data_IF_782419101098
#
_entry.id   IF_782419101098
#
_cell.length_a   1.000
_cell.length_b   1.000
_cell.length_c   1.000
_cell.angle_alpha   90.00
_cell.angle_beta   90.00
_cell.angle_gamma   90.00
#
_symmetry.space_group_name_H-M   'P 1'
#
loop_
_entity.id
_entity.type
_entity.pdbx_description
1 polymer ?
#
# COMPACT_ATOMS: atom_id res chain seq x y z
N UNK A 1 -9.03 7.23 0.68
CA UNK A 1 -9.46 8.59 -0.08
C UNK A 1 -8.78 9.44 -0.04
N UNK A 2 -8.51 9.95 -1.90
CA UNK A 2 -7.25 11.19 -1.99
C UNK A 2 -7.22 12.20 -0.95
N UNK A 3 -6.49 13.08 -1.14
CA UNK A 3 -6.49 14.45 -0.43
C UNK A 3 -7.48 14.99 -1.13
N UNK A 4 -8.01 16.20 -0.69
CA UNK A 4 -9.48 16.98 -1.60
C UNK A 4 -8.45 18.19 -2.29
N UNK A 5 -7.14 18.19 -1.76
CA UNK A 5 -6.64 19.59 -2.37
C UNK A 5 -6.14 18.83 -3.74
N UNK A 6 -6.09 18.07 -4.39
CA UNK A 6 -6.35 17.49 -5.91
C UNK A 6 -7.48 18.04 -6.56
N UNK A 7 -8.38 17.46 -6.32
CA UNK A 7 -9.89 18.30 -6.56
C UNK A 7 -10.18 19.87 -6.75
N UNK A 8 -9.64 20.14 -5.51
CA UNK A 8 -9.29 21.61 -5.50
C UNK A 8 -8.99 22.50 -6.48
N UNK A 9 -7.61 21.90 -6.71
CA UNK A 9 -6.36 22.20 -7.79
C UNK A 9 -6.99 22.23 -9.16
N UNK A 10 -7.50 21.17 -9.73
CA UNK A 10 -8.44 21.00 -10.82
C UNK A 10 -9.31 21.69 -11.15
N UNK A 11 -10.22 21.58 -10.44
CA UNK A 11 -11.88 22.02 -10.08
C UNK A 11 -11.90 23.96 -10.32
N UNK A 12 -10.57 24.51 -10.07
CA UNK A 12 -10.47 26.33 -10.07
C UNK A 12 -9.78 26.21 -11.17
N UNK A 13 -8.98 25.14 -11.47
CA UNK A 13 -8.43 25.48 -12.80
C UNK A 13 -9.28 25.71 -14.13
N UNK A 14 -10.02 24.63 -14.11
CA UNK A 14 -11.05 24.41 -14.85
C UNK A 14 -11.95 25.22 -14.83
N UNK A 15 -12.72 25.94 -13.73
CA UNK A 15 -13.60 26.71 -13.61
C UNK A 15 -13.16 28.17 -14.16
N UNK A 16 -12.00 28.48 -13.78
CA UNK A 16 -11.22 29.72 -14.28
C UNK A 16 -11.73 29.63 -16.08
N UNK A 17 -10.73 28.56 -16.19
CA UNK A 17 -10.87 28.37 -18.01
C UNK A 17 -12.18 28.23 -18.18
N UNK A 18 -13.49 27.94 -17.92
CA UNK A 18 -14.67 27.42 -17.93
C UNK A 18 -15.52 29.10 -18.30
N UNK A 19 -15.14 29.65 -17.44
CA UNK A 19 -15.54 31.51 -17.21
C UNK A 19 -14.69 31.88 -18.08
N UNK A 20 -13.62 31.64 -18.85
CA UNK A 20 -12.94 32.61 -20.15
C UNK A 20 -13.63 31.79 -20.88
N UNK A 21 -14.04 30.94 -21.32
CA UNK A 21 -14.81 29.82 -22.95
C UNK A 21 -13.47 29.43 -23.41
N UNK A 22 -12.65 29.34 -22.69
CA UNK A 22 -11.36 28.26 -23.24
C UNK A 22 -11.56 26.80 -23.04
N UNK A 23 -11.99 25.98 -22.53
CA UNK A 23 -13.12 24.64 -22.39
C UNK A 23 -13.03 24.15 -23.54
N UNK A 24 -12.10 22.63 -23.59
CA UNK A 24 -12.89 22.39 -24.68
C UNK A 24 -13.97 20.96 -24.32
N UNK A 25 -14.66 20.31 -25.07
CA UNK A 25 -16.03 19.49 -24.53
C UNK A 25 -15.50 18.41 -23.88
N UNK A 26 -14.59 18.02 -23.85
CA UNK A 26 -13.79 16.97 -22.86
C UNK A 26 -13.19 17.92 -21.44
N UNK A 27 -12.73 19.29 -22.03
CA UNK A 27 -12.47 20.23 -20.63
C UNK A 27 -14.05 20.21 -19.73
N UNK A 28 -14.73 20.67 -20.35
CA UNK A 28 -16.37 20.50 -19.38
C UNK A 28 -16.54 19.16 -19.34
N UNK A 29 -16.87 18.17 -19.73
CA UNK A 29 -17.09 17.16 -19.07
C UNK A 29 -16.22 16.15 -17.78
N UNK A 30 -14.72 16.58 -17.92
CA UNK A 30 -13.64 16.38 -16.90
C UNK A 30 -14.39 16.95 -15.53
N UNK A 31 -14.49 18.62 -16.07
CA UNK A 31 -15.25 19.29 -15.09
C UNK A 31 -16.02 19.19 -14.05
N UNK A 32 -16.98 18.42 -14.89
CA UNK A 32 -18.48 18.02 -14.54
C UNK A 32 -18.10 16.37 -13.79
N UNK A 33 -17.16 15.54 -14.23
CA UNK A 33 -17.15 14.23 -13.10
C UNK A 33 -16.13 15.03 -11.88
N UNK A 34 -15.57 15.89 -11.94
CA UNK A 34 -14.65 16.64 -10.90
C UNK A 34 -15.40 17.20 -9.75
N UNK A 35 -16.57 17.40 -9.73
CA UNK A 35 -17.56 18.39 -8.76
C UNK A 35 -18.20 16.76 -8.65
N UNK A 36 -18.55 16.25 -9.34
CA UNK A 36 -18.89 14.81 -8.21
C UNK A 36 -18.05 14.19 -7.43
N UNK A 37 -16.95 13.92 -8.07
CA UNK A 37 -16.02 13.37 -7.07
C UNK A 37 -15.76 14.22 -5.91
N UNK A 38 -15.48 15.15 -5.97
CA UNK A 38 -15.02 16.19 -5.26
C UNK A 38 -16.56 16.10 -3.96
N UNK A 39 -17.67 16.05 -4.29
CA UNK A 39 -18.83 16.30 -3.68
C UNK A 39 -18.95 14.72 -2.49
N UNK A 40 -18.65 13.91 -3.14
CA UNK A 40 -18.71 12.53 -2.39
C UNK A 40 -17.18 12.72 -1.63
N UNK A 41 -15.82 13.23 -1.80
CA UNK A 41 -14.66 13.36 -1.10
C UNK A 41 -14.67 14.25 0.14
N UNK A 42 -15.53 15.55 -0.30
CA UNK A 42 -15.52 16.57 1.06
C UNK A 42 -15.59 16.27 2.22
N UNK A 43 -14.52 16.67 2.73
CA UNK A 43 -14.40 16.32 4.20
C UNK A 43 -14.50 14.86 4.84
N UNK A 44 -13.58 14.42 3.85
CA UNK A 44 -13.37 12.90 4.11
C UNK A 44 -12.30 12.81 3.70
N UNK A 45 -10.63 13.18 3.80
CA UNK A 45 -9.38 13.39 3.36
C UNK A 45 -9.18 11.60 4.21
N UNK A 46 -8.64 11.33 3.62
CA UNK A 46 -7.74 9.56 4.02
C UNK A 46 -8.76 8.64 4.91
N UNK A 47 -10.09 8.68 4.70
CA UNK A 47 -11.31 8.28 5.20
C UNK A 47 -10.99 6.32 3.98
N UNK A 48 -11.72 5.65 5.05
CA UNK A 48 -11.75 3.92 4.33
C UNK A 48 -12.94 4.54 3.34
N UNK A 49 -12.80 3.74 2.06
CA UNK A 49 -14.36 3.92 1.21
C UNK A 49 -14.94 2.84 1.36
N UNK A 50 -16.14 2.37 1.18
CA UNK A 50 -17.07 1.09 1.00
C UNK A 50 -16.65 0.46 0.55
N UNK A 51 -15.73 0.46 -0.87
CA UNK A 51 -14.82 -0.66 -1.04
C UNK A 51 -14.06 -0.90 -0.35
N UNK A 52 -13.34 -0.26 0.28
CA UNK A 52 -12.05 -0.57 1.43
C UNK A 52 -12.30 -1.04 2.11
N UNK A 53 -13.69 -0.78 3.02
CA UNK A 53 -13.97 -1.71 3.89
C UNK A 53 -14.73 -3.14 3.64
N UNK A 54 -15.36 -3.42 2.44
CA UNK A 54 -15.65 -4.65 1.69
C UNK A 54 -14.67 -5.38 1.83
N UNK A 55 -13.25 -5.06 0.62
CA UNK A 55 -12.16 -5.55 0.59
C UNK A 55 -11.71 -5.83 2.03
N UNK A 56 -11.86 -5.33 3.06
CA UNK A 56 -11.20 -6.07 4.38
C UNK A 56 -11.82 -7.04 5.13
N UNK A 57 -13.71 -7.22 4.68
CA UNK A 57 -14.57 -7.93 4.95
C UNK A 57 -14.17 -9.11 4.39
N UNK A 58 -14.45 -9.10 3.24
CA UNK A 58 -14.15 -10.04 1.82
C UNK A 58 -12.66 -10.89 2.10
N UNK A 59 -11.57 -10.42 2.58
CA UNK A 59 -10.00 -11.11 3.13
C UNK A 59 -10.57 -11.66 4.12
N UNK A 60 -10.97 -11.16 5.27
CA UNK A 60 -11.24 -11.95 6.62
C UNK A 60 -12.08 -13.08 6.23
N UNK A 61 -12.84 -13.27 5.16
CA UNK A 61 -13.59 -14.46 4.53
C UNK A 61 -13.19 -15.30 4.23
N UNK A 62 -12.29 -15.10 2.92
CA UNK A 62 -11.41 -15.99 2.79
C UNK A 62 -10.26 -16.50 3.51
N UNK A 63 -9.95 -15.69 4.52
CA UNK A 63 -8.73 -16.54 5.86
C UNK A 63 -9.71 -17.10 6.40
N UNK A 64 -10.35 -16.93 6.80
CA UNK A 64 -11.36 -18.10 7.71
C UNK A 64 -11.55 -19.39 6.50
N UNK A 65 -12.36 -19.04 5.41
CA UNK A 65 -12.43 -20.34 4.52
C UNK A 65 -10.94 -20.95 4.37
N UNK A 66 -9.85 -20.32 4.35
CA UNK A 66 -8.57 -20.92 3.70
C UNK A 66 -7.75 -21.98 5.25
N UNK A 67 -7.95 -21.19 6.45
CA UNK A 67 -7.51 -21.83 7.72
C UNK A 67 -8.72 -22.45 7.84
N UNK A 68 -9.50 -23.27 8.05
CA UNK A 68 -10.76 -23.70 9.12
C UNK A 68 -10.36 -24.43 9.85
N UNK A 69 -9.02 -25.04 9.91
CA UNK A 69 -8.50 -25.92 11.30
C UNK A 69 -8.23 -24.63 12.41
N UNK A 70 -8.21 -24.10 12.38
CA UNK A 70 -7.66 -22.87 13.08
C UNK A 70 -8.94 -22.30 13.37
N UNK A 71 -9.69 -21.13 12.41
CA UNK A 71 -10.90 -20.31 12.73
C UNK A 71 -11.76 -20.65 13.01
N UNK A 72 -12.46 -21.99 12.54
CA UNK A 72 -13.92 -22.50 13.08
C UNK A 72 -13.56 -23.11 14.61
N UNK A 73 -12.38 -22.82 15.41
CA UNK A 73 -12.54 -23.33 16.89
C UNK A 73 -12.49 -22.42 17.65
N UNK A 74 -12.58 -22.42 18.86
CA UNK A 74 -12.38 -20.76 19.78
C UNK A 74 -10.90 -20.83 20.16
N UNK A 75 -10.67 -19.31 19.37
CA UNK A 75 -9.71 -18.88 19.17
C UNK A 75 -9.27 -17.65 19.87
N UNK A 76 -8.02 -17.32 20.34
CA UNK A 76 -8.17 -15.83 20.84
C UNK A 76 -7.24 -15.06 19.32
N UNK A 77 -7.77 -14.04 19.38
CA UNK A 77 -7.26 -13.34 18.49
C UNK A 77 -6.75 -11.72 19.01
N UNK A 78 -5.90 -11.14 18.87
CA UNK A 78 -5.14 -9.65 19.14
C UNK A 78 -4.97 -9.09 18.21
N UNK A 79 -5.73 -8.05 17.91
CA UNK A 79 -6.21 -7.49 16.79
C UNK A 79 -5.14 -5.88 17.36
N UNK A 80 -4.87 -5.12 16.24
CA UNK A 80 -3.92 -4.14 16.81
C UNK A 80 -3.81 -3.04 15.52
N UNK A 81 -4.10 -1.41 15.82
CA UNK A 81 -4.03 -1.27 14.61
C UNK A 81 -3.29 0.15 14.64
N UNK A 82 -3.25 1.09 13.97
CA UNK A 82 -2.36 2.62 14.04
C UNK A 82 -3.70 3.50 13.90
N UNK A 83 -3.26 4.44 15.09
CA UNK A 83 -4.74 5.64 15.44
C UNK A 83 -5.16 5.75 14.13
N UNK A 84 -4.91 5.90 13.00
CA UNK A 84 -5.74 6.78 11.75
C UNK A 84 -6.93 5.99 11.60
N UNK A 85 -8.03 6.69 11.24
CA UNK A 85 -9.56 6.56 11.51
C UNK A 85 -9.57 5.61 10.36
N UNK A 86 -8.84 5.05 9.23
CA UNK A 86 -9.11 4.19 8.20
C UNK A 86 -8.73 2.84 8.55
N UNK A 87 -7.27 2.60 9.13
CA UNK A 87 -6.74 1.64 9.72
C UNK A 87 -7.79 1.07 10.87
N UNK A 88 -8.02 1.83 11.69
CA UNK A 88 -9.30 1.72 13.06
C UNK A 88 -10.40 0.51 12.25
N UNK A 89 -11.01 1.38 11.13
CA UNK A 89 -12.12 0.72 10.29
C UNK A 89 -11.97 -0.16 9.43
N UNK A 90 -10.60 -0.45 8.96
CA UNK A 90 -10.19 -1.60 8.61
C UNK A 90 -10.18 -2.76 9.60
N UNK A 91 -9.85 -2.53 10.69
CA UNK A 91 -9.12 -4.06 11.62
C UNK A 91 -10.76 -3.86 12.03
N UNK A 92 -11.87 -3.31 12.24
CA UNK A 92 -13.61 -3.62 12.69
C UNK A 92 -13.81 -3.79 11.58
N UNK A 93 -13.87 -3.78 10.37
CA UNK A 93 -14.20 -4.54 9.31
C UNK A 93 -14.08 -6.22 9.14
N UNK A 94 -12.52 -6.12 9.14
CA UNK A 94 -12.42 -7.16 9.37
C UNK A 94 -11.81 -8.17 10.77
N UNK A 95 -12.53 -7.63 12.04
CA UNK A 95 -12.55 -8.57 12.97
C UNK A 95 -14.38 -8.66 12.75
N UNK A 96 -15.29 -7.87 12.61
CA UNK A 96 -16.23 -8.25 12.33
C UNK A 96 -16.79 -9.35 11.45
N UNK A 97 -16.20 -9.53 10.41
CA UNK A 97 -16.65 -10.91 9.53
C UNK A 97 -15.88 -12.01 10.31
N UNK A 98 -15.13 -12.27 10.92
CA UNK A 98 -14.35 -13.12 11.14
C UNK A 98 -15.79 -13.73 12.70
N UNK A 99 -15.81 -12.60 13.37
CA UNK A 99 -16.88 -12.72 14.36
C UNK A 99 -18.15 -13.30 14.07
N UNK A 100 -18.50 -12.75 12.67
CA UNK A 100 -19.89 -13.51 11.87
C UNK A 100 -19.85 -14.38 11.59
N UNK A 101 -18.73 -15.31 11.36
CA UNK A 101 -18.49 -16.24 11.12
C UNK A 101 -18.13 -17.22 11.91
N UNK A 102 -17.67 -17.06 13.15
CA UNK A 102 -17.46 -17.74 14.19
C UNK A 102 -17.38 -16.93 15.33
N UNK A 103 -18.90 -17.08 16.17
CA UNK A 103 -19.14 -16.50 17.44
C UNK A 103 -18.06 -16.97 18.67
N UNK A 104 -17.67 -18.22 18.64
CA UNK A 104 -16.68 -18.29 19.79
C UNK A 104 -15.09 -17.64 19.31
N UNK A 105 -15.27 -17.14 18.35
CA UNK A 105 -13.64 -15.92 18.45
C UNK A 105 -13.88 -15.48 19.49
N UNK A 106 -12.54 -15.37 19.83
CA UNK A 106 -12.38 -14.44 21.48
C UNK A 106 -11.35 -12.71 21.04
N UNK A 107 -11.73 -11.94 20.26
CA UNK A 107 -11.12 -10.86 19.49
C UNK A 107 -11.08 -10.00 20.74
N UNK A 108 -9.74 -9.75 20.56
CA UNK A 108 -9.33 -7.93 21.43
C UNK A 108 -9.29 -7.05 20.54
N UNK A 109 -9.59 -6.37 20.21
CA UNK A 109 -8.81 -4.87 19.52
C UNK A 109 -8.43 -4.01 20.16
N UNK A 110 -7.47 -3.16 19.83
CA UNK A 110 -6.78 -2.03 20.26
C UNK A 110 -5.89 -1.10 19.14
N UNK A 111 -6.32 0.07 19.04
CA UNK A 111 -5.54 1.21 18.24
C UNK A 111 -5.27 2.46 19.18
N UNK A 112 -3.98 2.15 19.91
CA UNK A 112 -3.60 2.95 20.87
C UNK A 112 -1.56 3.26 20.65
N UNK A 113 -1.42 4.61 20.80
CA UNK A 113 -0.07 5.15 20.48
C UNK A 113 0.98 4.08 21.41
N UNK A 114 0.28 3.59 22.86
CA UNK A 114 1.37 2.62 23.35
C UNK A 114 1.65 1.30 22.43
N UNK A 115 0.92 1.01 21.17
CA UNK A 115 0.81 -0.23 20.57
C UNK A 115 1.43 0.13 19.13
N UNK A 116 2.68 1.28 19.01
CA UNK A 116 2.72 2.12 17.72
C UNK A 116 3.42 0.94 17.32
N UNK A 117 5.19 0.57 18.20
CA UNK A 117 5.75 -0.34 17.90
C UNK A 117 5.81 -1.57 16.95
N UNK A 118 4.47 -2.10 16.96
CA UNK A 118 3.63 -3.39 16.97
C UNK A 118 3.18 -2.89 15.25
N UNK A 119 2.60 -1.53 14.52
CA UNK A 119 2.10 -1.29 13.64
C UNK A 119 2.81 -0.42 12.86
N UNK A 120 3.44 0.46 13.40
CA UNK A 120 3.31 1.46 12.86
C UNK A 120 5.50 1.80 12.81
N UNK A 121 5.93 2.61 11.15
CA UNK A 121 7.31 2.51 11.56
C UNK A 121 8.06 3.50 12.18
N UNK A 122 9.56 3.32 13.43
CA UNK A 122 9.86 4.02 13.74
C UNK A 122 10.31 5.44 13.52
N UNK A 123 9.80 6.03 12.68
CA UNK A 123 10.74 7.66 12.32
C UNK A 123 11.71 8.40 13.40
N UNK A 124 12.17 7.85 14.10
CA UNK A 124 12.98 8.51 15.15
C UNK A 124 14.24 8.17 14.56
N UNK A 125 14.10 6.87 13.89
CA UNK A 125 15.03 5.91 13.36
C UNK A 125 15.91 6.49 11.85
N UNK A 126 17.33 7.20 11.65
CA UNK A 126 17.42 8.57 10.52
C UNK A 126 18.42 7.19 9.79
N UNK A 127 18.28 6.59 9.26
CA UNK A 127 19.16 5.77 8.34
C UNK A 127 20.60 6.86 7.33
N UNK A 128 21.66 6.02 7.41
CA UNK A 128 22.56 7.29 6.66
C UNK A 128 22.36 7.53 5.53
N UNK A 129 22.70 8.33 4.88
CA UNK A 129 22.60 9.15 3.37
C UNK A 129 24.49 9.21 3.22
N UNK A 130 24.19 9.00 2.34
CA UNK A 130 25.62 8.44 1.51
C UNK A 130 25.09 9.25 -0.30
N UNK A 131 26.51 9.36 -0.54
CA UNK A 131 26.59 10.09 -1.92
C UNK A 131 25.81 9.52 -3.28
N UNK A 132 25.83 8.05 -3.21
CA UNK A 132 25.41 7.11 -3.53
C UNK A 132 23.41 7.14 -3.70
N UNK A 133 23.71 7.21 -2.31
CA UNK A 133 21.69 7.56 -1.93
C UNK A 133 21.54 9.05 -2.66
N UNK A 134 22.37 10.35 -2.89
CA UNK A 134 21.87 11.49 -3.04
C UNK A 134 22.08 11.20 -4.56
N UNK A 135 22.63 10.90 -5.32
CA UNK A 135 22.50 10.37 -6.66
C UNK A 135 21.15 9.78 -6.90
N UNK A 136 20.78 8.92 -6.25
CA UNK A 136 19.40 8.35 -7.02
C UNK A 136 18.62 9.11 -6.60
N UNK A 137 18.43 10.12 -5.45
CA UNK A 137 17.28 11.42 -5.34
C UNK A 137 17.15 12.02 -6.27
N UNK A 138 18.41 12.44 -7.37
CA UNK A 138 18.62 13.54 -8.34
C UNK A 138 17.84 12.63 -9.49
N UNK A 139 18.02 10.80 -9.63
CA UNK A 139 17.62 10.18 -10.84
C UNK A 139 16.03 10.61 -10.47
N UNK A 140 16.00 10.36 -9.38
CA UNK A 140 14.17 9.72 -9.07
C UNK A 140 13.40 11.30 -9.65
N UNK A 141 14.18 12.21 -8.71
CA UNK A 141 13.34 13.90 -8.86
C UNK A 141 13.26 13.70 -11.25
N UNK A 142 14.63 13.91 -11.92
CA UNK A 142 14.08 13.80 -13.01
C UNK A 142 13.30 12.94 -14.11
N UNK A 143 13.53 11.18 -13.47
CA UNK A 143 12.05 10.09 -13.54
C UNK A 143 10.67 11.03 -13.43
N UNK A 144 10.66 11.63 -11.60
CA UNK A 144 8.99 11.88 -12.17
C UNK A 144 9.06 13.36 -13.20
N UNK A 145 9.42 14.12 -13.16
CA UNK A 145 9.50 15.25 -13.79
C UNK A 145 9.51 15.05 -15.43
N UNK A 146 10.04 14.09 -15.79
CA UNK A 146 10.15 13.78 -17.15
C UNK A 146 8.84 12.63 -17.35
N UNK A 147 7.98 11.96 -16.54
CA UNK A 147 6.73 11.27 -16.52
C UNK A 147 5.81 12.55 -16.39
N UNK A 148 6.01 13.82 -16.05
CA UNK A 148 4.56 14.78 -16.19
C UNK A 148 4.87 15.91 -17.62
N UNK A 149 4.92 15.23 -18.62
CA UNK A 149 4.37 15.93 -19.87
C UNK A 149 3.21 16.41 -20.82
N UNK A 150 2.38 17.71 -19.93
CA UNK A 150 1.64 17.61 -20.08
C UNK A 150 0.38 18.52 -20.99
N UNK A 151 1.79 18.65 -22.38
CA UNK A 151 1.27 19.05 -23.44
C UNK A 151 0.34 18.28 -24.06
N UNK A 152 0.16 16.96 -24.43
CA UNK A 152 -1.48 16.50 -24.98
C UNK A 152 -2.29 16.86 -24.41
N UNK A 153 -2.26 16.04 -22.64
CA UNK A 153 -3.66 16.67 -22.01
C UNK A 153 -3.97 18.28 -22.23
N UNK A 154 -3.37 19.17 -22.05
CA UNK A 154 -3.56 20.71 -22.33
C UNK A 154 -4.54 20.69 -23.30
N UNK A 155 -3.77 20.53 -24.91
CA UNK A 155 -4.43 20.75 -25.81
C UNK A 155 -5.41 19.86 -25.51
N UNK A 156 -5.83 18.97 -25.11
CA UNK A 156 -7.25 18.61 -25.48
C UNK A 156 -8.67 18.73 -23.96
N UNK A 157 -8.07 19.24 -22.93
CA UNK A 157 -8.87 20.40 -22.03
C UNK A 157 -9.16 21.54 -22.66
N UNK A 158 -7.95 22.19 -22.95
CA UNK A 158 -8.32 23.67 -23.46
C UNK A 158 -8.45 23.79 -24.90
N UNK A 159 -9.02 24.73 -25.54
CA UNK A 159 -9.59 25.30 -26.91
C UNK A 159 -8.77 26.23 -27.21
N UNK A 160 -8.01 26.98 -26.32
CA UNK A 160 -6.76 28.13 -26.27
C UNK A 160 -5.48 27.94 -24.82
N UNK A 161 -4.77 26.22 -25.71
CA UNK A 161 -3.79 26.11 -24.52
C UNK A 161 -2.46 27.35 -24.23
N UNK A 162 -2.40 28.29 -25.12
CA UNK A 162 -1.42 29.73 -24.46
C UNK A 162 -1.96 30.40 -23.58
N UNK A 163 -3.62 31.02 -23.96
CA UNK A 163 -4.03 31.34 -23.03
C UNK A 163 -4.17 31.02 -21.54
N UNK A 164 -4.08 29.56 -21.40
CA UNK A 164 -4.90 28.29 -20.16
C UNK A 164 -3.15 28.43 -19.77
N UNK A 165 -2.42 28.27 -20.01
CA UNK A 165 -0.57 28.38 -19.33
C UNK A 165 -0.55 29.55 -18.46
N UNK A 166 -1.26 30.49 -18.99
CA UNK A 166 -0.69 32.09 -18.48
C UNK A 166 -1.31 32.10 -16.84
N UNK A 167 -2.36 30.61 -16.62
CA UNK A 167 -3.44 30.48 -15.06
C UNK A 167 -2.59 29.41 -14.43
N UNK A 168 -2.58 28.28 -15.87
CA UNK A 168 -3.04 26.64 -15.54
C UNK A 168 -0.73 26.69 -15.79
N UNK A 169 -0.35 25.84 -14.46
CA UNK A 169 0.55 25.11 -14.42
C UNK A 169 0.49 23.50 -15.01
N UNK A 170 0.39 23.03 -16.10
CA UNK A 170 -0.24 22.14 -16.86
C UNK A 170 0.47 20.75 -15.98
N UNK A 171 1.64 20.63 -15.80
CA UNK A 171 2.11 19.33 -14.74
C UNK A 171 1.21 19.51 -13.36
N UNK A 172 0.63 20.47 -12.30
CA UNK A 172 0.48 20.08 -11.13
C UNK A 172 -0.95 19.93 -11.86
N UNK A 173 -1.40 20.44 -13.15
CA UNK A 173 -2.78 20.11 -13.21
C UNK A 173 -2.87 18.09 -13.69
N UNK A 174 -1.76 17.67 -14.37
CA UNK A 174 -1.94 16.53 -14.84
C UNK A 174 -1.92 15.73 -13.61
N UNK A 175 -0.73 15.94 -12.81
CA UNK A 175 -0.52 15.07 -11.49
C UNK A 175 -2.27 15.36 -10.11
N UNK A 176 -2.67 16.44 -10.38
CA UNK A 176 -3.86 16.24 -9.35
C UNK A 176 -5.08 15.42 -10.33
N UNK A 177 -5.53 15.61 -11.54
CA UNK A 177 -6.22 14.87 -12.57
C UNK A 177 -5.95 13.22 -12.29
N UNK A 178 -4.19 12.98 -12.51
CA UNK A 178 -3.80 11.43 -11.87
C UNK A 178 -4.09 11.38 -10.88
N UNK A 179 -4.17 11.82 -9.46
CA UNK A 179 -4.62 11.34 -8.39
C UNK A 179 -5.96 11.44 -8.21
N UNK A 180 -6.65 11.86 -8.71
CA UNK A 180 -8.20 11.72 -8.95
C UNK A 180 -8.29 11.03 -9.52
N UNK A 181 -8.16 10.79 -10.58
CA UNK A 181 -8.48 9.25 -11.36
C UNK A 181 -8.46 7.99 -10.11
N UNK A 182 -7.17 8.23 -9.79
CA UNK A 182 -6.69 6.72 -8.78
C UNK A 182 -7.69 6.83 -7.59
N UNK A 183 -8.39 7.56 -7.00
CA UNK A 183 -8.80 8.02 -5.51
C UNK A 183 -10.75 7.28 -7.08
N UNK A 184 -11.04 7.95 -8.00
CA UNK A 184 -12.32 7.52 -8.53
C UNK A 184 -12.63 5.78 -7.94
N UNK A 185 -11.63 5.42 -8.48
CA UNK A 185 -11.45 3.15 -8.49
C UNK A 185 -11.78 3.21 -7.32
N UNK A 186 -11.99 4.15 -6.29
CA UNK A 186 -12.16 3.84 -4.70
C UNK A 186 -13.78 3.44 -4.22
N UNK A 187 -14.05 4.51 -5.23
CA UNK A 187 -15.90 5.37 -5.31
C UNK A 187 -16.54 4.80 -6.38
N UNK A 188 -16.74 2.97 -6.85
CA UNK A 188 -16.84 2.73 -7.98
C UNK A 188 -18.60 3.15 -8.46
N UNK A 189 -19.19 3.27 -6.92
CA UNK A 189 -20.73 3.14 -7.07
C UNK A 189 -21.06 5.22 -7.66
N UNK A 190 -20.12 5.94 -7.68
CA UNK A 190 -20.41 7.22 -8.64
C UNK A 190 -20.62 6.99 -9.59
N UNK A 191 -20.21 6.00 -10.51
CA UNK A 191 -20.62 5.65 -11.93
C UNK A 191 -19.10 6.21 -13.05
N UNK A 192 -18.62 7.10 -12.47
CA UNK A 192 -17.55 8.23 -12.80
C UNK A 192 -15.93 7.83 -12.90
N UNK A 193 -15.39 7.72 -13.75
CA UNK A 193 -13.98 7.57 -14.19
C UNK A 193 -12.76 9.09 -15.03
N UNK A 194 -11.88 8.67 -14.41
CA UNK A 194 -10.99 9.85 -15.17
C UNK A 194 -9.71 8.94 -15.55
N UNK A 195 -9.55 8.01 -16.17
CA UNK A 195 -8.17 6.96 -16.59
C UNK A 195 -8.59 7.48 -17.99
N UNK A 196 -9.27 7.50 -18.49
CA UNK A 196 -9.73 7.55 -20.07
C UNK A 196 -9.33 8.31 -20.26
N UNK A 197 -8.95 9.74 -19.74
CA UNK A 197 -8.51 11.26 -20.07
C UNK A 197 -7.22 11.36 -20.54
N UNK A 198 -6.45 10.59 -19.82
CA UNK A 198 -5.08 9.86 -20.15
C UNK A 198 -4.70 8.60 -21.21
N UNK A 199 -3.46 8.72 -22.26
CA UNK A 199 -3.27 7.37 -22.94
C UNK A 199 -2.68 6.52 -22.15
N UNK A 200 -2.39 5.64 -22.17
CA UNK A 200 -1.36 4.61 -21.55
C UNK A 200 -0.15 4.68 -21.75
N UNK A 201 0.25 5.18 -22.52
CA UNK A 201 1.71 5.95 -21.94
C UNK A 201 1.86 6.67 -21.14
N UNK A 202 1.15 8.20 -21.14
CA UNK A 202 0.99 8.84 -19.73
C UNK A 202 0.74 8.11 -18.33
N UNK A 203 -0.20 7.36 -18.33
CA UNK A 203 -0.32 6.29 -17.32
C UNK A 203 0.38 5.58 -16.49
N UNK A 204 1.36 5.14 -17.99
CA UNK A 204 2.54 4.65 -17.15
C UNK A 204 3.60 4.89 -17.22
N UNK A 205 3.91 6.24 -17.64
CA UNK A 205 5.10 7.09 -17.14
C UNK A 205 4.43 7.71 -15.70
N UNK A 206 3.82 8.06 -15.12
CA UNK A 206 3.45 8.50 -14.23
C UNK A 206 3.48 7.28 -13.46
N UNK A 207 3.35 6.33 -13.49
CA UNK A 207 3.01 5.12 -12.59
C UNK A 207 4.48 4.65 -11.92
N UNK A 208 5.25 4.90 -13.62
CA UNK A 208 6.53 4.32 -13.30
C UNK A 208 7.45 5.47 -12.24
N UNK A 209 6.96 6.94 -12.46
CA UNK A 209 7.49 7.65 -11.27
C UNK A 209 7.53 7.49 -9.64
N UNK A 210 5.88 7.11 -9.62
CA UNK A 210 5.74 6.76 -8.37
C UNK A 210 6.31 5.30 -7.83
N UNK A 211 6.36 4.62 -8.52
CA UNK A 211 7.29 3.12 -8.49
C UNK A 211 8.60 3.09 -8.09
N UNK A 212 9.13 4.36 -8.70
CA UNK A 212 10.68 4.46 -8.73
C UNK A 212 10.74 5.32 -7.09
N UNK A 213 10.03 6.46 -6.92
CA UNK A 213 9.91 6.94 -5.95
C UNK A 213 9.22 6.15 -4.33
N UNK A 214 8.72 4.98 -4.26
CA UNK A 214 8.70 4.49 -3.47
C UNK A 214 9.26 2.96 -2.89
N UNK A 215 10.25 3.28 -4.16
CA UNK A 215 11.04 1.64 -3.71
C UNK A 215 12.74 2.25 -3.33
N UNK A 216 12.49 3.72 -3.96
CA UNK A 216 14.09 4.68 -3.53
C UNK A 216 13.46 5.03 -2.01
N UNK A 217 12.48 5.87 -1.76
CA UNK A 217 11.67 6.49 -0.34
C UNK A 217 11.86 5.19 0.71
N UNK A 218 11.71 3.91 0.21
CA UNK A 218 11.69 3.12 1.04
C UNK A 218 13.32 2.20 1.47
N UNK A 219 14.33 2.10 0.46
CA UNK A 219 15.20 1.99 0.35
C UNK A 219 15.19 0.20 -0.03
N UNK A 220 14.60 0.36 -1.06
CA UNK A 220 14.55 -1.26 -1.62
C UNK A 220 15.80 -1.42 -2.50
N UNK A 221 16.02 -0.50 -3.29
CA UNK A 221 16.95 -0.28 -4.24
C UNK A 221 18.76 -0.21 -3.64
N UNK A 222 19.29 -1.16 -4.10
CA UNK A 222 20.92 -1.41 -3.59
C UNK A 222 21.60 0.11 -3.54
N UNK A 223 21.69 0.65 -2.78
CA UNK A 223 22.57 1.89 -2.42
C UNK A 223 21.70 3.45 -2.20
N UNK A 224 20.44 2.97 -2.08
CA UNK A 224 19.30 4.13 -1.70
C UNK A 224 19.33 3.54 -0.30
N UNK A 225 18.88 4.59 0.17
CA UNK A 225 18.94 5.19 1.97
C UNK A 225 17.79 4.40 2.49
N UNK A 226 18.42 3.20 3.45
CA UNK A 226 17.87 2.37 3.56
C UNK A 226 16.49 2.26 4.79
N UNK A 227 15.59 3.24 4.65
CA UNK A 227 14.54 3.75 5.60
C UNK A 227 13.76 2.28 5.41
N UNK A 228 13.58 1.68 5.03
CA UNK A 228 13.33 0.34 5.74
C UNK A 228 13.29 0.11 7.25
N UNK A 229 14.67 0.18 7.25
CA UNK A 229 15.28 0.33 8.57
C UNK A 229 14.53 0.56 10.16
N UNK A 230 13.19 1.72 9.72
CA UNK A 230 12.41 2.44 10.36
C UNK A 230 11.16 1.31 10.51
N UNK A 231 11.34 -0.17 10.09
CA UNK A 231 10.54 -0.95 10.15
C UNK A 231 10.79 -2.33 10.85
N UNK A 232 11.97 -2.54 11.41
CA UNK A 232 12.85 -2.70 12.29
C UNK A 232 12.11 -3.67 13.39
N UNK A 233 11.53 -2.45 14.00
CA UNK A 233 10.88 -2.92 16.07
C UNK A 233 9.30 -3.24 15.52
N UNK A 234 9.11 -3.20 14.14
CA UNK A 234 8.17 -3.86 13.40
C UNK A 234 8.25 -5.34 13.75
N UNK A 235 9.38 -5.68 12.97
CA UNK A 235 9.65 -6.82 12.55
C UNK A 235 9.99 -7.78 13.63
N UNK A 236 10.70 -7.07 15.06
CA UNK A 236 11.22 -7.77 16.04
C UNK A 236 10.04 -7.70 16.71
N UNK A 237 8.99 -7.15 16.85
CA UNK A 237 7.78 -7.87 17.52
C UNK A 237 6.90 -8.62 17.10
N UNK A 238 7.17 -9.26 15.67
CA UNK A 238 6.41 -10.05 15.18
C UNK A 238 6.95 -11.73 15.55
N UNK A 239 8.32 -11.37 15.16
CA UNK A 239 9.30 -12.31 15.68
C UNK A 239 9.11 -12.92 17.41
N UNK A 240 9.37 -11.49 18.12
CA UNK A 240 8.58 -12.27 19.18
C UNK A 240 7.89 -12.46 19.96
N UNK A 241 6.70 -12.00 18.97
CA UNK A 241 5.41 -12.26 19.32
C UNK A 241 5.03 -13.84 19.15
N UNK A 242 5.90 -14.16 17.88
CA UNK A 242 5.63 -16.04 17.17
C UNK A 242 6.40 -16.95 18.01
N UNK A 243 7.58 -16.42 18.42
CA UNK A 243 8.14 -17.53 19.38
C UNK A 243 7.66 -17.31 20.74
N UNK A 244 6.59 -16.25 21.51
CA UNK A 244 6.17 -16.73 22.95
C UNK A 244 4.67 -17.55 22.45
N UNK A 245 4.18 -17.64 21.37
CA UNK A 245 3.01 -18.65 21.33
C UNK A 245 3.34 -19.88 21.15
N UNK A 246 4.57 -20.19 20.15
CA UNK A 246 5.15 -21.29 20.05
C UNK A 246 5.56 -21.95 21.29
N UNK A 247 6.44 -21.29 21.93
CA UNK A 247 6.60 -22.02 23.18
C UNK A 247 4.98 -21.93 24.22
N UNK A 248 4.67 -21.25 24.08
CA UNK A 248 3.20 -21.30 25.14
C UNK A 248 2.54 -23.00 24.16
N UNK A 249 2.60 -23.24 23.52
CA UNK A 249 1.81 -24.55 22.65
C UNK A 249 0.52 -23.97 22.60
N UNK A 250 -0.64 -22.98 22.93
CA UNK A 250 -2.07 -22.73 22.56
C UNK A 250 -1.92 -21.93 21.27
N UNK A 251 -2.77 -22.50 20.28
CA UNK A 251 -2.91 -21.60 19.66
C UNK A 251 -3.56 -20.51 19.20
N UNK A 252 -3.23 -19.32 18.67
CA UNK A 252 -3.95 -18.33 18.30
C UNK A 252 -3.50 -16.94 17.28
N UNK A 253 -4.02 -16.34 17.16
CA UNK A 253 -4.06 -15.11 15.63
C UNK A 253 -3.78 -13.74 16.60
N UNK A 254 -2.44 -13.47 15.56
CA UNK A 254 -2.10 -11.52 16.11
C UNK A 254 -2.80 -11.14 14.83
N UNK A 255 -3.21 -9.79 14.70
CA UNK A 255 -3.84 -9.06 13.56
C UNK A 255 -3.41 -7.60 13.72
N UNK A 256 -2.29 -7.00 12.71
CA UNK A 256 -1.40 -5.76 12.78
C UNK A 256 -2.38 -4.93 11.65
N UNK A 257 -2.72 -3.84 11.64
CA UNK A 257 -3.33 -3.15 10.91
C UNK A 257 -2.39 -1.92 10.95
N UNK A 258 -2.24 -1.74 9.61
CA UNK A 258 -0.90 -0.45 8.96
C UNK A 258 -1.36 -0.07 8.21
N UNK A 259 -0.31 0.78 7.21
CA UNK A 259 -0.41 1.47 6.08
C UNK A 259 0.40 0.94 4.93
N UNK A 260 0.17 1.34 3.88
CA UNK A 260 1.34 0.40 2.84
C UNK A 260 2.85 0.56 3.14
N UNK A 261 3.31 2.13 3.79
CA UNK A 261 4.52 2.72 3.97
C UNK A 261 4.89 1.68 5.09
N UNK A 262 4.59 0.38 5.78
CA UNK A 262 4.49 -0.42 6.47
C UNK A 262 4.59 -1.39 6.12
N UNK A 263 3.61 -1.89 4.75
CA UNK A 263 4.06 -3.23 4.27
C UNK A 263 5.04 -3.51 3.65
N UNK A 264 5.46 -2.11 2.63
CA UNK A 264 6.47 -2.61 2.02
C UNK A 264 7.79 -2.52 2.32
N UNK A 265 8.09 -1.86 3.80
CA UNK A 265 9.34 -2.19 4.33
C UNK A 265 9.80 -3.52 4.74
N UNK A 266 8.12 -4.15 5.03
CA UNK A 266 8.77 -5.37 6.10
C UNK A 266 8.59 -6.62 5.28
N UNK A 267 7.84 -6.28 3.87
CA UNK A 267 7.86 -7.04 2.75
C UNK A 267 9.34 -7.98 2.29
N UNK A 268 10.26 -6.56 2.33
CA UNK A 268 11.89 -6.65 1.76
C UNK A 268 12.41 -6.59 3.04
N UNK A 269 12.19 -6.59 4.53
CA UNK A 269 12.73 -7.50 5.93
C UNK A 269 12.32 -8.50 5.92
N UNK A 270 11.46 -9.63 5.73
CA UNK A 270 11.20 -10.70 5.51
C UNK A 270 11.93 -11.56 4.57
N UNK A 271 12.83 -10.73 3.70
CA UNK A 271 13.44 -11.24 2.67
C UNK A 271 12.25 -11.80 1.50
N UNK A 272 11.13 -10.92 1.24
CA UNK A 272 10.30 -11.97 0.02
C UNK A 272 10.46 -11.95 -1.00
N UNK A 273 10.31 -12.47 -1.87
CA UNK A 273 10.81 -12.67 -3.08
C UNK A 273 10.29 -11.09 -4.27
N UNK A 274 8.93 -10.76 -4.20
CA UNK A 274 8.54 -9.30 -4.68
C UNK A 274 9.28 -8.06 -4.44
N UNK A 275 9.80 -8.12 -3.33
CA UNK A 275 10.64 -6.81 -2.90
C UNK A 275 11.94 -6.95 -2.48
N UNK A 276 12.47 -8.45 -2.83
CA UNK A 276 14.23 -8.13 -2.96
C UNK A 276 14.70 -8.70 -4.24
N UNK A 277 15.69 -8.17 -4.58
CA UNK A 277 16.47 -8.21 -5.91
C UNK A 277 15.85 -7.07 -7.26
N UNK A 278 15.45 -5.70 -6.35
CA UNK A 278 15.37 -4.57 -6.88
C UNK A 278 16.17 -3.97 -8.25
N UNK A 279 16.19 -3.76 -9.39
CA UNK A 279 17.41 -3.49 -9.75
C UNK A 279 18.25 -2.15 -9.66
N UNK A 280 19.70 -1.58 -9.40
CA UNK A 280 19.98 -0.11 -9.90
C UNK A 280 19.49 0.34 -10.59
N UNK A 281 18.85 -0.11 -11.94
CA UNK A 281 18.58 0.41 -13.30
C UNK A 281 17.25 1.34 -12.79
N UNK A 282 16.79 2.40 -12.19
CA UNK A 282 15.54 2.96 -11.95
C UNK A 282 14.95 3.15 -13.20
N UNK A 283 15.45 3.55 -14.22
CA UNK A 283 14.32 3.58 -15.36
C UNK A 283 13.44 2.15 -15.73
N UNK A 284 14.12 1.22 -15.86
CA UNK A 284 13.75 0.07 -15.31
C UNK A 284 13.37 -1.13 -14.18
N UNK A 285 12.93 -0.41 -13.12
CA UNK A 285 12.63 -0.81 -11.88
C UNK A 285 11.45 -1.50 -11.76
N UNK A 286 10.59 -0.98 -12.49
CA UNK A 286 9.44 -1.65 -12.93
C UNK A 286 9.23 -3.25 -13.44
N UNK A 287 10.67 -3.63 -13.93
CA UNK A 287 10.89 -5.02 -14.74
C UNK A 287 11.08 -5.99 -13.73
N UNK A 288 12.09 -5.18 -12.45
CA UNK A 288 12.46 -6.41 -11.34
C UNK A 288 11.81 -5.86 -9.74
N UNK A 289 10.97 -4.90 -9.58
CA UNK A 289 10.21 -4.83 -8.79
C UNK A 289 9.28 -3.76 -8.58
N UNK A 290 7.51 -3.86 -8.44
CA UNK A 290 6.78 -3.71 -8.82
C UNK A 290 5.91 -3.40 -7.77
N UNK A 291 5.53 -2.12 -7.13
CA UNK A 291 4.54 -1.42 -5.79
C UNK A 291 3.25 -2.11 -6.24
N UNK A 292 2.46 -2.49 -7.09
CA UNK A 292 0.88 -2.82 -7.27
C UNK A 292 1.21 -4.26 -6.91
N UNK A 293 1.98 -4.55 -7.03
CA UNK A 293 2.45 -6.61 -6.46
C UNK A 293 2.54 -6.59 -4.97
N UNK A 294 3.12 -5.77 -4.95
CA UNK A 294 3.58 -5.77 -2.94
C UNK A 294 2.45 -4.96 -1.83
N UNK A 295 2.01 -4.27 -2.82
CA UNK A 295 1.16 -2.85 -2.01
C UNK A 295 0.00 -2.38 -2.60
N UNK A 296 -0.66 -3.08 -2.98
CA UNK A 296 -2.18 -3.28 -4.11
C UNK A 296 -3.24 -2.48 -2.76
N UNK A 297 -4.79 -1.84 -3.17
CA UNK A 297 -5.42 -1.77 -2.05
C UNK A 297 -5.57 -2.95 -1.34
N UNK A 298 -5.79 -2.96 0.31
CA UNK A 298 -6.26 -3.89 1.31
C UNK A 298 -4.76 -5.17 1.55
N UNK A 299 -3.34 -4.31 0.62
CA UNK A 299 -2.51 -5.08 0.73
C UNK A 299 -2.20 -5.69 2.10
N UNK A 300 -1.90 -7.07 2.29
CA UNK A 300 -1.52 -8.01 3.06
C UNK A 300 -0.31 -9.10 3.11
N UNK A 301 0.40 -9.46 4.72
CA UNK A 301 1.14 -10.83 4.17
C UNK A 301 0.49 -11.78 5.63
N UNK A 302 0.40 -13.33 5.67
CA UNK A 302 0.20 -13.84 6.13
C UNK A 302 1.30 -14.53 6.72
N UNK A 303 1.37 -14.74 7.85
CA UNK A 303 2.46 -15.59 8.70
C UNK A 303 1.79 -16.79 8.75
N UNK A 304 2.09 -17.86 8.42
CA UNK A 304 1.27 -19.27 8.71
C UNK A 304 2.34 -20.29 9.82
N UNK A 305 1.97 -20.56 11.16
CA UNK A 305 2.92 -21.75 11.85
C UNK A 305 1.93 -22.77 11.32
N UNK A 306 2.78 -23.54 11.84
CA UNK A 306 2.24 -25.34 11.83
C UNK A 306 3.08 -26.07 12.56
N UNK A 307 2.43 -26.98 13.45
CA UNK A 307 3.50 -27.79 14.57
C UNK A 307 2.51 -29.23 14.12
N UNK A 308 3.38 -30.05 13.91
CA UNK A 308 2.89 -31.74 14.00
C UNK A 308 3.00 -31.84 15.41
N UNK A 309 2.02 -32.90 16.05
CA UNK A 309 1.82 -33.78 17.18
C UNK A 309 2.62 -34.37 17.51
N UNK A 310 3.76 -34.46 18.84
CA UNK A 310 4.52 -34.87 19.46
C UNK A 310 5.90 -34.45 18.29
N UNK A 311 5.84 -33.42 17.36
CA UNK A 311 7.13 -32.62 17.24
C UNK A 311 7.50 -31.24 17.74
N UNK A 312 8.65 -30.60 18.19
CA UNK A 312 9.31 -29.61 18.39
C UNK A 312 9.85 -28.61 17.22
N UNK A 313 9.50 -29.50 16.20
CA UNK A 313 9.73 -28.92 14.77
C UNK A 313 8.62 -27.71 14.27
N UNK A 314 8.96 -26.67 14.35
CA UNK A 314 8.07 -25.44 13.77
C UNK A 314 8.45 -25.40 12.00
N UNK A 315 6.72 -25.72 11.14
CA UNK A 315 7.09 -25.29 9.95
C UNK A 315 6.49 -23.88 10.08
N UNK A 316 6.61 -22.72 9.37
CA UNK A 316 6.16 -21.35 8.65
C UNK A 316 6.32 -21.39 6.97
N UNK A 317 4.46 -20.68 6.87
CA UNK A 317 4.57 -20.79 5.02
C UNK A 317 4.57 -18.67 5.53
N UNK A 318 4.50 -18.11 4.15
CA UNK A 318 4.62 -16.65 3.90
C UNK A 318 2.96 -16.66 3.10
N UNK A 319 2.53 -15.79 3.21
CA UNK A 319 1.80 -15.13 1.68
C UNK A 319 1.89 -13.81 1.80
N UNK A 320 1.64 -13.42 0.69
CA UNK A 320 1.62 -12.13 0.12
C UNK A 320 0.35 -11.96 -0.30
N UNK A 321 0.01 -10.59 -0.27
CA UNK A 321 -1.51 -10.53 -1.10
C UNK A 321 -2.30 -12.06 -0.82
N UNK A 322 -2.44 -12.83 -0.03
CA UNK A 322 -2.96 -14.16 0.32
C UNK A 322 -2.72 -14.98 -1.15
N UNK A 323 -1.52 -15.03 -1.40
CA UNK A 323 -0.77 -15.77 -2.27
C UNK A 323 0.48 -16.30 -1.79
N UNK A 324 0.59 -17.54 -2.18
CA UNK A 324 1.85 -17.99 -1.71
C UNK A 324 3.32 -17.41 -2.08
N UNK A 325 4.03 -17.05 -1.34
CA UNK A 325 5.24 -16.52 -1.68
C UNK A 325 6.78 -17.53 -0.99
N UNK A 326 7.91 -17.07 -1.58
CA UNK A 326 8.77 -17.27 -0.92
C UNK A 326 9.99 -16.77 -0.37
N UNK A 327 10.95 -16.81 0.25
CA UNK A 327 12.22 -16.46 0.95
C UNK A 327 13.51 -16.77 0.11
N UNK A 328 13.87 -16.30 -0.83
CA UNK A 328 15.16 -16.74 -2.08
C UNK A 328 16.33 -16.95 -0.93
N UNK A 329 16.60 -16.39 -0.32
CA UNK A 329 17.82 -16.54 0.96
C UNK A 329 18.03 -17.66 1.87
N UNK A 330 16.50 -19.04 1.66
CA UNK A 330 16.38 -19.74 2.79
C UNK A 330 16.00 -21.00 2.18
N UNK A 331 16.23 -22.10 2.34
CA UNK A 331 16.50 -23.31 1.63
C UNK A 331 14.99 -24.18 2.05
N UNK A 332 13.85 -23.92 1.42
CA UNK A 332 12.57 -24.60 1.62
C UNK A 332 12.62 -26.02 2.28
N UNK A 333 11.76 -26.56 3.32
CA UNK A 333 11.66 -27.83 3.61
C UNK A 333 11.10 -28.66 2.49
N UNK A 334 10.12 -28.00 2.04
CA UNK A 334 9.08 -28.88 1.30
C UNK A 334 8.19 -27.71 0.67
N UNK A 335 7.66 -27.49 -0.94
CA UNK A 335 7.25 -26.68 -0.96
C UNK A 335 7.10 -25.13 -0.92
N UNK A 336 6.39 -24.60 -0.09
CA UNK A 336 6.50 -23.40 0.78
C UNK A 336 6.67 -23.15 2.20
N UNK A 337 7.11 -24.58 2.50
CA UNK A 337 7.25 -24.56 3.39
C UNK A 337 8.74 -24.55 4.20
N UNK A 338 9.32 -23.65 5.71
CA UNK A 338 10.38 -23.35 5.80
C UNK A 338 10.92 -23.51 7.67
N UNK A 339 11.36 -23.92 7.85
CA UNK A 339 11.89 -24.50 9.33
C UNK A 339 11.91 -22.79 9.85
N UNK A 340 11.16 -22.68 11.04
CA UNK A 340 10.95 -21.53 11.95
C UNK A 340 12.03 -21.16 12.45
N UNK A 341 13.74 -22.04 12.99
CA UNK A 341 14.34 -21.97 13.05
C UNK A 341 15.36 -21.40 12.16
N UNK A 342 15.31 -21.56 10.84
CA UNK A 342 15.99 -20.90 9.63
C UNK A 342 15.87 -19.62 9.35
N UNK A 343 14.30 -19.58 9.61
CA UNK A 343 13.84 -17.88 9.39
C UNK A 343 14.29 -17.43 10.54
N UNK A 344 13.84 -17.59 11.40
CA UNK A 344 14.22 -16.68 12.73
C UNK A 344 15.71 -16.36 12.94
N UNK A 345 16.50 -16.93 12.27
CA UNK A 345 18.04 -16.80 12.21
C UNK A 345 18.50 -15.98 10.95
N UNK A 346 17.69 -16.11 10.09
CA UNK A 346 17.68 -15.36 9.00
C UNK A 346 17.09 -13.67 9.30
N UNK A 347 16.22 -14.01 9.69
CA UNK A 347 15.73 -12.66 10.41
C UNK A 347 16.44 -11.76 11.03
N UNK A 348 17.38 -12.71 12.32
CA UNK A 348 18.11 -11.59 13.19
C UNK A 348 19.37 -11.13 12.73
N UNK A 349 19.79 -11.19 11.32
CA UNK A 349 20.89 -10.41 10.38
C UNK A 349 20.64 -8.82 10.22
#
# INVERSE_FOLDING_TARGET
MSNNEYYVTAINKLDTAQQMGILSALGEEVLGKLRIGYADAWNRDGDLSKLGAKQHHDIAHRMYERFPELLSQPLKIDAKASTSRRVMLSMFNFCQELQSLNSALEITMDASKHDFRYVVEDLTIQPPVTPESEAYEKERSAIFEGAHNPARLMSSLFTDVQKAESFVNGRDLMEALYNVAEDLQNVPELGIELIDVFTKDELFNMWQGYNAGWLLNTGLVPGSTPYYLQQKEVLDSIVSTADKVILAGIPTATLRFSHDSSVLPLTYLLGLKEAVGASTDIKNLYKSCSIDKIIPMAANIQIIFYRKDGSDDILVKFLLNENETSVPAIKPVTGPYYHWKDVREYLSR
#
